data_IF_762961628194
#
_entry.id   IF_762961628194
#
_cell.length_a   1.000
_cell.length_b   1.000
_cell.length_c   1.000
_cell.angle_alpha   90.00
_cell.angle_beta   90.00
_cell.angle_gamma   90.00
#
_symmetry.space_group_name_H-M   'P 1'
#
loop_
_entity.id
_entity.type
_entity.pdbx_description
1 polymer ?
#
# COMPACT_ATOMS: atom_id res chain seq x y z
N UNK A 1 -40.66 14.42 -46.56
CA UNK A 1 -41.16 12.72 -46.56
C UNK A 1 -39.88 11.99 -45.06
N UNK A 2 -40.77 12.05 -43.90
CA UNK A 2 -40.13 10.31 -42.75
C UNK A 2 -38.67 9.99 -43.10
N UNK A 3 -37.73 10.00 -42.09
CA UNK A 3 -38.13 10.02 -40.95
C UNK A 3 -36.85 9.85 -40.15
N UNK A 4 -36.73 10.21 -38.87
CA UNK A 4 -35.65 10.23 -37.78
C UNK A 4 -35.12 8.82 -37.54
N UNK A 5 -34.20 8.37 -37.05
CA UNK A 5 -33.93 7.48 -36.21
C UNK A 5 -32.74 7.67 -35.44
N UNK A 6 -33.09 7.73 -33.68
CA UNK A 6 -32.35 7.61 -32.74
C UNK A 6 -32.58 6.56 -32.37
N UNK A 7 -31.29 5.89 -31.72
CA UNK A 7 -31.35 4.22 -31.10
C UNK A 7 -30.23 4.45 -29.42
N UNK A 8 -30.85 4.38 -28.80
CA UNK A 8 -30.09 3.97 -27.30
C UNK A 8 -29.61 3.14 -27.17
N UNK A 9 -28.72 2.59 -26.33
CA UNK A 9 -28.16 1.65 -25.62
C UNK A 9 -29.06 0.59 -24.77
N UNK A 10 -29.41 -0.73 -24.88
CA UNK A 10 -29.88 -1.83 -24.09
C UNK A 10 -29.26 -1.96 -22.57
N UNK A 11 -29.60 -1.93 -21.42
CA UNK A 11 -29.71 -2.72 -20.44
C UNK A 11 -30.00 -4.16 -20.01
N UNK A 12 -28.82 -4.88 -19.56
CA UNK A 12 -29.37 -5.96 -19.40
C UNK A 12 -30.45 -6.69 -18.27
N UNK A 13 -30.79 -7.56 -18.51
CA UNK A 13 -32.31 -8.06 -17.93
C UNK A 13 -31.96 -9.00 -17.08
N UNK A 14 -32.93 -8.35 -15.89
CA UNK A 14 -33.14 -9.51 -14.21
C UNK A 14 -33.31 -11.02 -14.65
N UNK A 15 -32.85 -11.43 -14.00
CA UNK A 15 -33.15 -13.48 -14.08
C UNK A 15 -33.85 -13.61 -12.75
N UNK A 16 -34.53 -14.08 -12.40
CA UNK A 16 -35.68 -14.54 -11.22
C UNK A 16 -35.02 -16.05 -11.13
N UNK A 17 -35.21 -16.04 -9.56
CA UNK A 17 -35.05 -16.93 -9.26
C UNK A 17 -35.59 -17.63 -8.11
N UNK A 18 -36.16 -18.85 -7.84
CA UNK A 18 -37.84 -19.33 -7.20
C UNK A 18 -37.69 -19.34 -5.80
N UNK A 19 -38.80 -18.52 -5.27
CA UNK A 19 -39.35 -18.77 -3.76
C UNK A 19 -39.30 -20.27 -3.34
N UNK A 20 -38.78 -20.56 -2.52
CA UNK A 20 -39.29 -21.64 -1.27
C UNK A 20 -39.01 -21.52 -0.39
N UNK A 21 -40.64 -21.77 0.54
CA UNK A 21 -40.61 -20.91 1.71
C UNK A 21 -41.21 -22.28 2.90
N UNK A 22 -40.62 -22.51 3.89
CA UNK A 22 -40.73 -22.79 5.48
C UNK A 22 -40.01 -22.66 6.30
N UNK A 23 -40.79 -22.05 7.56
CA UNK A 23 -40.38 -22.08 8.97
C UNK A 23 -40.00 -20.67 9.38
N UNK A 24 -40.61 -20.30 10.20
CA UNK A 24 -40.00 -18.88 11.35
C UNK A 24 -39.38 -19.08 12.16
N UNK A 25 -38.14 -19.01 11.79
CA UNK A 25 -36.96 -19.00 13.12
C UNK A 25 -36.66 -17.77 13.46
N UNK A 26 -37.87 -17.28 14.22
CA UNK A 26 -37.83 -16.22 15.41
C UNK A 26 -36.05 -16.45 16.58
N UNK A 27 -35.23 -16.46 15.59
CA UNK A 27 -34.16 -16.47 16.72
C UNK A 27 -34.38 -14.65 17.08
N UNK A 28 -34.77 -13.86 17.61
CA UNK A 28 -34.89 -12.58 18.07
C UNK A 28 -33.46 -11.87 18.60
N UNK A 29 -33.36 -11.65 17.06
CA UNK A 29 -31.54 -11.26 16.63
C UNK A 29 -31.68 -9.97 17.45
N UNK A 30 -30.47 -10.16 19.04
CA UNK A 30 -30.36 -8.93 19.50
C UNK A 30 -30.12 -7.56 19.00
N UNK A 31 -30.78 -6.91 18.98
CA UNK A 31 -30.02 -5.65 18.01
C UNK A 31 -29.86 -4.50 18.71
N UNK A 32 -28.90 -4.31 18.78
CA UNK A 32 -28.12 -3.20 19.45
C UNK A 32 -28.52 -1.66 18.76
N UNK A 33 -29.26 -0.79 20.34
CA UNK A 33 -29.80 0.26 19.95
C UNK A 33 -28.46 1.57 21.00
N UNK A 34 -28.50 2.39 20.51
CA UNK A 34 -27.62 3.53 20.89
C UNK A 34 -28.78 3.88 21.93
N UNK A 35 -28.50 4.79 23.19
CA UNK A 35 -29.44 5.03 24.54
C UNK A 35 -28.54 6.44 24.74
N UNK A 36 -27.95 7.02 23.84
CA UNK A 36 -27.15 8.38 23.74
C UNK A 36 -28.27 9.29 23.82
N UNK A 37 -28.33 10.76 24.57
CA UNK A 37 -29.72 11.79 24.45
C UNK A 37 -29.60 11.85 22.97
N UNK A 38 -30.75 12.16 22.33
CA UNK A 38 -30.92 12.51 21.49
C UNK A 38 -30.22 11.80 20.17
N UNK A 39 -29.59 10.55 20.17
CA UNK A 39 -29.53 10.17 19.00
C UNK A 39 -30.30 9.04 18.41
N UNK A 40 -30.25 9.41 17.25
CA UNK A 40 -31.70 8.96 16.26
C UNK A 40 -31.30 7.78 14.94
N UNK A 41 -30.03 7.00 15.69
CA UNK A 41 -29.51 5.92 14.81
C UNK A 41 -30.68 4.87 14.61
N UNK A 42 -30.61 4.12 13.70
CA UNK A 42 -31.20 2.74 13.54
C UNK A 42 -30.54 1.47 14.28
N UNK A 43 -31.77 0.87 14.73
CA UNK A 43 -30.93 -0.28 15.51
C UNK A 43 -29.62 -1.09 14.65
N UNK A 44 -28.63 -1.35 15.29
CA UNK A 44 -27.56 -2.36 14.15
C UNK A 44 -27.79 -3.19 14.57
N UNK A 45 -27.59 -4.19 13.71
CA UNK A 45 -27.84 -5.83 13.32
C UNK A 45 -25.99 -6.43 14.15
N UNK A 46 -25.31 -5.19 13.72
CA UNK A 46 -23.92 -6.22 14.13
C UNK A 46 -23.59 -5.55 15.72
N UNK A 47 -22.84 -6.05 16.35
CA UNK A 47 -22.11 -5.47 17.81
C UNK A 47 -20.70 -4.64 17.59
N UNK A 48 -20.30 -5.11 16.48
CA UNK A 48 -19.01 -3.98 15.61
C UNK A 48 -19.71 -3.05 15.23
N UNK A 49 -20.41 -2.58 14.55
CA UNK A 49 -20.86 -1.74 14.16
C UNK A 49 -21.55 -0.76 14.99
N UNK A 50 -22.30 -1.15 16.07
CA UNK A 50 -23.03 -0.46 17.10
C UNK A 50 -21.56 -0.30 18.25
N UNK A 51 -20.67 -0.91 18.25
CA UNK A 51 -19.26 -0.45 19.33
C UNK A 51 -18.34 0.64 18.37
N UNK A 52 -19.06 0.92 16.55
CA UNK A 52 -18.11 1.78 16.17
C UNK A 52 -19.12 2.86 16.20
N UNK A 53 -20.32 3.25 16.63
CA UNK A 53 -21.41 4.24 16.36
C UNK A 53 -21.02 4.75 17.85
N UNK A 54 -21.02 3.99 19.21
CA UNK A 54 -21.17 4.45 20.03
C UNK A 54 -19.57 6.01 20.12
N UNK A 55 -18.73 5.36 19.38
CA UNK A 55 -17.59 6.23 19.21
C UNK A 55 -17.76 7.42 18.79
N UNK A 56 -18.70 7.94 18.19
CA UNK A 56 -19.27 9.03 18.11
C UNK A 56 -19.61 10.24 18.90
N UNK A 57 -20.11 9.35 20.30
CA UNK A 57 -20.56 10.40 21.32
C UNK A 57 -19.31 9.95 22.12
N UNK A 58 -18.20 9.62 22.39
CA UNK A 58 -17.06 9.87 22.85
C UNK A 58 -15.86 10.02 21.84
N UNK A 59 -15.42 11.26 20.71
CA UNK A 59 -14.62 11.08 19.98
C UNK A 59 -13.79 11.32 20.20
N UNK A 60 -12.80 10.56 21.29
CA UNK A 60 -11.24 10.61 21.54
C UNK A 60 -10.83 10.81 20.33
N UNK A 61 -9.86 11.50 19.66
CA UNK A 61 -8.71 12.04 18.46
C UNK A 61 -7.55 10.76 18.62
N UNK A 62 -7.78 9.56 18.72
CA UNK A 62 -6.13 8.74 19.32
C UNK A 62 -5.25 9.14 17.97
N UNK A 63 -5.74 9.29 16.35
CA UNK A 63 -4.85 9.06 15.43
C UNK A 63 -4.81 10.47 14.83
N UNK A 64 -3.69 11.03 15.02
CA UNK A 64 -3.00 12.20 14.69
C UNK A 64 -2.18 11.46 13.32
N UNK A 65 -2.10 12.50 12.35
CA UNK A 65 -1.25 12.43 11.40
C UNK A 65 0.06 12.27 11.57
N UNK A 66 1.17 11.47 11.01
CA UNK A 66 2.61 11.90 11.10
C UNK A 66 3.03 12.92 10.11
N UNK A 67 2.32 13.13 9.14
CA UNK A 67 3.02 13.82 7.47
C UNK A 67 3.59 15.24 8.28
N UNK A 68 4.60 15.61 8.22
CA UNK A 68 4.98 17.28 8.51
C UNK A 68 4.04 18.24 8.29
N UNK A 69 3.90 19.43 9.05
CA UNK A 69 2.36 20.46 8.17
C UNK A 69 1.09 20.04 8.12
N UNK A 70 1.04 18.67 8.61
CA UNK A 70 -0.83 18.16 8.70
C UNK A 70 -1.18 18.39 9.99
N UNK A 71 -2.26 19.56 9.25
CA UNK A 71 -3.25 20.10 10.05
C UNK A 71 -4.28 18.53 11.01
N UNK A 72 -4.25 17.74 10.45
CA UNK A 72 -5.12 16.85 11.36
C UNK A 72 -3.95 15.98 12.55
N UNK A 73 -3.72 16.96 13.47
CA UNK A 73 -3.24 16.44 14.77
C UNK A 73 -3.85 16.70 15.76
N UNK A 74 -3.66 15.87 17.13
CA UNK A 74 -3.83 15.59 18.46
C UNK A 74 -5.86 15.80 18.43
N UNK A 75 -6.49 16.66 18.59
CA UNK A 75 -8.03 16.70 18.94
C UNK A 75 -8.32 17.08 17.12
N UNK A 76 -7.86 17.44 16.12
CA UNK A 76 -8.05 17.34 14.79
C UNK A 76 -7.69 15.89 14.23
N UNK A 77 -7.22 14.89 14.54
CA UNK A 77 -7.04 14.10 14.32
C UNK A 77 -8.16 13.29 13.84
N UNK A 78 -8.35 11.96 13.71
CA UNK A 78 -8.92 11.09 13.54
C UNK A 78 -9.44 10.18 14.77
N UNK A 79 -10.51 9.66 14.71
CA UNK A 79 -11.11 8.98 15.77
C UNK A 79 -10.84 7.25 15.27
N UNK A 80 -10.99 7.09 14.16
CA UNK A 80 -10.70 5.84 13.41
C UNK A 80 -9.60 5.56 12.36
N UNK A 81 -8.75 4.62 12.44
CA UNK A 81 -7.67 4.33 11.36
C UNK A 81 -7.76 4.15 10.03
N UNK A 82 -8.78 3.45 9.80
CA UNK A 82 -9.46 3.47 8.37
C UNK A 82 -9.27 5.00 7.76
N UNK A 83 -9.74 5.66 8.47
CA UNK A 83 -9.99 7.32 7.79
C UNK A 83 -8.71 8.25 8.11
N UNK A 84 -7.46 7.70 9.28
CA UNK A 84 -6.52 8.29 8.79
C UNK A 84 -5.53 7.64 7.75
N UNK A 85 -5.87 6.80 7.17
CA UNK A 85 -4.90 5.61 6.04
C UNK A 85 -5.55 6.53 4.75
N UNK A 86 -7.12 6.11 4.68
CA UNK A 86 -8.01 7.13 3.68
C UNK A 86 -7.14 8.55 3.28
N UNK A 87 -7.43 9.18 4.65
CA UNK A 87 -6.28 10.46 4.57
C UNK A 87 -5.45 10.65 4.01
N UNK A 88 -4.06 9.80 4.73
CA UNK A 88 -2.86 9.30 4.16
C UNK A 88 -2.50 9.22 2.62
N UNK A 89 -3.63 8.21 1.68
CA UNK A 89 -3.19 8.23 0.79
C UNK A 89 -4.22 9.42 -0.18
N UNK A 90 -4.92 9.71 0.42
CA UNK A 90 -5.23 10.43 -0.79
C UNK A 90 -5.05 12.04 -0.75
N UNK A 91 -4.10 12.62 0.41
CA UNK A 91 -4.03 13.60 0.92
C UNK A 91 -2.40 13.96 0.91
N UNK A 92 -1.58 13.31 1.16
CA UNK A 92 -0.27 12.91 1.08
C UNK A 92 0.53 12.17 -0.03
N UNK A 93 1.36 12.73 -0.89
CA UNK A 93 2.28 12.19 -1.55
C UNK A 93 3.16 11.31 -1.06
N UNK A 94 3.77 10.92 -1.97
CA UNK A 94 5.33 10.02 -1.27
C UNK A 94 6.23 10.76 -1.26
N UNK A 95 6.45 12.34 -1.79
CA UNK A 95 7.71 13.02 -0.90
C UNK A 95 7.23 13.39 0.33
N UNK A 96 6.03 13.58 0.90
CA UNK A 96 5.66 13.81 2.13
C UNK A 96 6.21 13.32 3.26
N UNK A 97 7.25 13.89 3.91
CA UNK A 97 7.86 13.61 4.72
C UNK A 97 6.87 13.21 6.28
N UNK A 98 6.98 12.04 6.97
CA UNK A 98 6.78 11.92 8.00
C UNK A 98 7.49 11.70 8.95
N UNK A 99 7.36 12.52 9.85
CA UNK A 99 7.86 12.27 11.78
C UNK A 99 7.58 11.67 12.33
N UNK A 100 8.60 10.66 13.26
CA UNK A 100 8.46 9.68 14.18
C UNK A 100 7.82 10.54 15.69
N UNK A 101 6.68 9.90 15.51
CA UNK A 101 5.86 10.78 17.01
C UNK A 101 6.79 10.26 18.12
N UNK A 102 6.95 9.30 18.35
CA UNK A 102 7.81 8.62 19.35
C UNK A 102 9.24 9.31 20.27
N UNK A 103 9.22 9.46 21.55
CA UNK A 103 10.15 10.40 22.17
C UNK A 103 11.51 9.92 22.22
N UNK A 104 12.64 10.82 21.64
CA UNK A 104 13.88 10.45 21.44
C UNK A 104 14.00 9.73 20.15
N UNK A 105 13.21 9.63 19.21
CA UNK A 105 13.06 9.64 17.68
C UNK A 105 13.33 10.99 16.89
N UNK A 106 14.00 10.98 15.91
CA UNK A 106 14.31 12.10 15.19
C UNK A 106 14.25 11.75 13.96
N UNK A 107 13.07 10.56 13.36
CA UNK A 107 13.00 9.96 12.11
C UNK A 107 12.41 11.00 11.00
N UNK A 108 13.13 11.33 10.27
CA UNK A 108 11.75 12.26 8.79
C UNK A 108 12.68 11.56 7.96
N UNK A 109 11.16 10.52 7.41
CA UNK A 109 11.04 9.65 6.01
C UNK A 109 10.01 9.61 5.47
N UNK A 110 10.25 9.40 4.09
CA UNK A 110 9.05 8.88 2.92
C UNK A 110 8.15 8.12 3.80
N UNK A 111 6.95 8.30 2.96
CA UNK A 111 5.92 7.55 3.18
C UNK A 111 6.05 6.02 3.14
N UNK A 112 6.92 5.31 2.47
CA UNK A 112 6.96 4.12 1.97
C UNK A 112 8.22 3.98 3.39
N UNK A 113 9.19 4.42 3.53
CA UNK A 113 10.22 4.28 4.18
C UNK A 113 9.23 4.27 6.06
N UNK A 114 8.36 5.12 5.73
CA UNK A 114 8.04 5.21 6.78
C UNK A 114 7.23 3.65 7.70
N UNK A 115 6.69 2.89 6.70
CA UNK A 115 5.98 2.18 6.74
C UNK A 115 6.58 0.49 7.22
N UNK A 116 8.04 0.95 6.82
CA UNK A 116 9.05 -0.24 8.11
C UNK A 116 9.69 0.55 8.98
N UNK A 117 10.25 1.77 9.70
CA UNK A 117 10.49 2.50 10.65
C UNK A 117 10.31 1.71 11.57
N UNK A 118 8.78 1.85 11.91
CA UNK A 118 7.91 1.54 13.00
C UNK A 118 7.28 0.29 13.31
N UNK A 119 7.77 -0.67 13.44
CA UNK A 119 7.08 -1.98 13.50
C UNK A 119 5.94 -2.09 14.29
N UNK A 120 5.83 -1.07 14.93
CA UNK A 120 4.81 -1.48 16.55
C UNK A 120 3.90 0.02 17.18
N UNK A 121 4.32 0.83 17.27
CA UNK A 121 3.58 1.98 17.96
C UNK A 121 2.69 3.16 17.60
N UNK A 122 2.82 3.62 16.38
CA UNK A 122 1.12 3.33 16.12
C UNK A 122 0.99 1.87 16.17
N UNK A 123 0.49 0.96 16.82
CA UNK A 123 0.43 -0.33 17.08
C UNK A 123 1.03 -1.12 16.29
N UNK A 124 1.11 -2.56 16.30
CA UNK A 124 2.05 -2.54 15.14
C UNK A 124 0.84 -3.11 13.93
N UNK A 125 -0.22 -2.39 14.09
CA UNK A 125 -1.24 -2.38 13.10
C UNK A 125 -1.42 -1.10 12.02
N UNK A 126 -1.52 0.16 12.99
CA UNK A 126 -2.11 1.20 12.46
C UNK A 126 -1.12 2.06 10.99
N UNK A 127 0.05 1.52 10.72
CA UNK A 127 1.00 1.92 9.77
C UNK A 127 1.48 0.94 8.96
N UNK A 128 1.29 -0.37 9.40
CA UNK A 128 1.99 -1.67 8.58
C UNK A 128 1.36 -1.92 7.52
N UNK A 129 0.26 -1.64 7.25
CA UNK A 129 -0.66 -1.54 6.10
C UNK A 129 -0.41 -0.88 5.13
N UNK A 130 0.75 0.14 5.25
CA UNK A 130 0.83 1.77 4.05
C UNK A 130 1.64 0.37 3.05
N UNK A 131 2.60 -0.22 3.62
CA UNK A 131 3.21 -0.60 2.92
C UNK A 131 2.89 -1.56 1.99
N UNK A 132 1.93 -2.34 2.09
CA UNK A 132 0.68 -2.19 0.93
C UNK A 132 0.52 -1.92 -0.07
N UNK A 133 0.56 0.00 -0.05
CA UNK A 133 -0.32 0.78 -1.00
C UNK A 133 0.91 1.35 -1.93
N UNK A 134 0.61 1.42 -2.97
CA UNK A 134 1.51 1.91 -4.35
C UNK A 134 0.46 3.26 -4.39
N UNK A 135 1.35 4.25 -5.06
CA UNK A 135 0.62 5.10 -5.93
C UNK A 135 1.26 5.46 -7.40
N UNK A 136 0.36 6.05 -8.23
CA UNK A 136 1.15 6.38 -9.35
C UNK A 136 2.18 7.32 -8.72
N UNK A 137 3.20 7.37 -9.43
CA UNK A 137 4.09 8.58 -9.22
C UNK A 137 3.74 9.69 -10.44
N UNK A 138 3.20 9.55 -11.17
CA UNK A 138 2.76 10.57 -12.31
C UNK A 138 1.97 11.65 -10.95
N UNK A 139 1.73 13.32 -11.33
CA UNK A 139 1.21 14.06 -10.56
C UNK A 139 -0.28 13.92 -11.14
N UNK A 140 -0.99 14.62 -9.62
CA UNK A 140 -2.35 14.88 -10.38
C UNK A 140 -3.39 13.09 -10.68
N UNK A 141 -2.43 12.02 -10.92
CA UNK A 141 -3.23 10.64 -10.84
C UNK A 141 -3.40 9.65 -9.68
N UNK A 142 -4.52 9.86 -9.15
CA UNK A 142 -5.63 8.89 -8.65
C UNK A 142 -5.65 7.45 -8.58
N UNK A 143 -4.67 6.70 -9.61
CA UNK A 143 -4.43 5.50 -9.36
C UNK A 143 -3.34 5.13 -8.50
N UNK A 144 -4.23 3.76 -7.76
CA UNK A 144 -3.65 3.42 -6.55
C UNK A 144 -3.91 1.51 -6.19
N UNK A 145 -2.66 0.70 -6.06
CA UNK A 145 -3.06 -0.47 -5.77
C UNK A 145 -2.69 -0.89 -4.43
N UNK A 146 -3.83 -1.67 -3.79
CA UNK A 146 -3.24 -2.18 -2.73
C UNK A 146 -2.84 -3.88 -3.09
N UNK A 147 -2.08 -4.43 -2.47
CA UNK A 147 -1.66 -5.82 -2.09
C UNK A 147 -1.81 -6.37 -0.87
N UNK A 148 -1.42 -7.57 -1.04
CA UNK A 148 -0.99 -8.68 0.05
C UNK A 148 -0.03 -9.19 -0.85
N UNK A 149 0.89 -10.09 0.52
CA UNK A 149 1.73 -10.70 -0.07
C UNK A 149 1.67 -11.99 -0.67
N UNK A 150 0.67 -12.33 -1.07
CA UNK A 150 -0.08 -13.58 -1.84
C UNK A 150 -0.04 -12.85 -3.59
N UNK A 151 -0.18 -11.61 -3.45
CA UNK A 151 -0.85 -10.93 -5.62
C UNK A 151 -0.23 -9.47 -5.43
N UNK A 152 1.52 -9.66 -4.41
CA UNK A 152 2.27 -8.60 -4.82
C UNK A 152 2.69 -7.96 -6.07
N UNK A 153 2.92 -9.25 -6.49
CA UNK A 153 3.92 -9.28 -7.78
C UNK A 153 2.30 -8.69 -8.80
N UNK A 154 1.65 -9.16 -9.26
CA UNK A 154 0.56 -9.06 -10.08
C UNK A 154 -0.05 -7.71 -10.02
N UNK A 155 -0.15 -7.12 -8.39
CA UNK A 155 -0.98 -5.85 -8.97
C UNK A 155 0.40 -4.88 -9.22
N UNK A 156 1.65 -5.25 -8.31
CA UNK A 156 2.93 -4.24 -8.90
C UNK A 156 2.79 -4.11 -10.44
N UNK A 157 2.91 -5.05 -11.14
CA UNK A 157 2.81 -5.40 -12.73
C UNK A 157 1.40 -4.66 -13.32
N UNK A 158 0.27 -4.65 -12.52
CA UNK A 158 -0.68 -3.65 -13.24
C UNK A 158 -0.42 -2.12 -12.88
N UNK A 159 0.23 -1.59 -11.58
CA UNK A 159 1.00 -0.41 -11.67
C UNK A 159 1.72 0.33 -12.61
N UNK A 160 2.74 -1.19 -12.82
CA UNK A 160 3.41 -0.51 -14.31
C UNK A 160 2.98 -0.46 -15.72
N UNK A 161 1.78 -1.61 -15.89
CA UNK A 161 1.13 -1.39 -16.76
C UNK A 161 -0.04 0.17 -17.16
N UNK A 162 -0.61 0.29 -15.78
CA UNK A 162 -1.24 1.54 -15.57
C UNK A 162 -0.03 2.50 -16.05
N UNK A 163 1.03 3.17 -15.40
CA UNK A 163 2.49 3.77 -16.35
C UNK A 163 2.53 4.01 -17.11
N UNK A 164 2.13 2.60 -18.21
CA UNK A 164 2.61 2.78 -19.70
C UNK A 164 1.57 2.75 -20.24
N UNK A 165 0.26 2.52 -19.85
CA UNK A 165 -0.90 2.70 -20.93
C UNK A 165 -1.67 4.30 -20.95
N UNK A 166 -1.62 4.60 -19.35
CA UNK A 166 -2.70 5.85 -19.22
C UNK A 166 -1.79 7.30 -19.60
N UNK A 167 -0.67 7.67 -19.48
CA UNK A 167 0.22 8.20 -19.40
C UNK A 167 1.22 7.91 -20.98
N UNK A 168 1.15 9.37 -21.66
CA UNK A 168 1.68 9.54 -22.88
C UNK A 168 3.40 9.80 -22.55
N UNK A 169 4.25 9.53 -23.42
CA UNK A 169 5.81 9.54 -23.18
C UNK A 169 6.56 10.75 -22.75
N UNK A 170 5.09 12.11 -23.44
CA UNK A 170 5.41 13.71 -23.12
C UNK A 170 5.34 13.61 -21.67
N UNK A 171 3.98 13.21 -20.96
CA UNK A 171 3.79 13.68 -19.78
C UNK A 171 4.50 12.56 -18.85
N UNK A 172 5.02 11.50 -19.29
CA UNK A 172 6.00 10.86 -18.37
C UNK A 172 7.91 11.62 -18.56
N UNK A 173 8.15 11.93 -19.58
CA UNK A 173 8.96 12.49 -19.33
C UNK A 173 9.51 14.10 -18.71
N UNK A 174 8.18 14.55 -18.81
CA UNK A 174 8.08 15.65 -17.72
C UNK A 174 8.33 15.24 -16.37
N UNK A 175 7.86 14.01 -15.73
CA UNK A 175 8.07 13.23 -14.32
C UNK A 175 9.60 12.14 -14.48
N UNK A 176 10.60 12.23 -15.55
CA UNK A 176 11.09 11.41 -15.44
C UNK A 176 11.88 11.15 -14.52
N UNK A 177 12.56 12.30 -13.57
CA UNK A 177 13.44 12.03 -12.46
C UNK A 177 12.22 11.25 -11.21
N UNK A 178 11.01 11.64 -11.16
CA UNK A 178 10.13 10.99 -10.21
C UNK A 178 10.10 9.45 -10.91
N UNK A 179 9.68 9.32 -12.01
CA UNK A 179 9.30 8.00 -12.40
C UNK A 179 10.66 7.22 -12.24
N UNK A 180 11.89 7.73 -12.37
CA UNK A 180 13.42 6.89 -11.90
C UNK A 180 13.57 6.93 -10.21
N UNK A 181 13.62 7.44 -9.45
CA UNK A 181 13.21 7.26 -8.26
C UNK A 181 12.17 6.30 -7.83
N UNK A 182 11.46 6.36 -8.62
CA UNK A 182 10.42 4.94 -8.01
C UNK A 182 10.84 3.38 -9.15
N UNK A 183 11.76 4.25 -9.78
CA UNK A 183 12.49 2.44 -10.79
C UNK A 183 11.25 2.20 -12.01
N UNK A 184 11.00 3.44 -12.45
CA UNK A 184 10.37 3.43 -13.95
C UNK A 184 11.07 3.88 -14.72
N UNK A 185 11.17 3.68 -15.83
CA UNK A 185 11.82 4.56 -17.11
C UNK A 185 10.59 5.32 -17.66
N UNK A 186 10.84 6.77 -17.83
CA UNK A 186 10.13 7.45 -18.55
C UNK A 186 9.38 7.36 -19.93
N UNK A 187 10.42 6.57 -20.93
CA UNK A 187 10.25 6.57 -22.59
C UNK A 187 9.22 4.97 -22.43
N UNK A 188 9.54 3.67 -21.46
CA UNK A 188 9.38 2.88 -22.31
C UNK A 188 8.06 2.51 -20.84
N UNK A 189 8.16 2.86 -19.78
CA UNK A 189 7.39 2.84 -18.22
C UNK A 189 8.25 1.15 -17.71
N UNK A 190 8.98 0.40 -18.21
CA UNK A 190 9.40 -0.69 -17.39
C UNK A 190 10.46 -0.05 -16.35
N UNK A 191 10.62 -0.98 -15.86
CA UNK A 191 11.40 -1.05 -14.55
C UNK A 191 12.74 -0.90 -14.75
N UNK A 192 13.35 -0.27 -13.98
CA UNK A 192 14.86 0.04 -14.11
C UNK A 192 15.59 -0.47 -12.67
N UNK A 193 16.66 -1.12 -13.11
CA UNK A 193 17.54 -1.65 -11.80
C UNK A 193 18.48 -0.59 -11.57
N UNK A 194 17.74 -0.26 -9.97
CA UNK A 194 18.90 1.48 -9.52
C UNK A 194 20.20 1.34 -9.51
N UNK A 195 20.81 -0.23 -9.42
CA UNK A 195 22.44 -1.01 -8.88
C UNK A 195 22.80 -1.06 -10.53
N UNK A 196 22.57 -0.75 -11.52
CA UNK A 196 23.27 -0.83 -12.83
C UNK A 196 23.96 0.10 -13.44
N UNK A 197 25.26 0.38 -13.90
CA UNK A 197 25.74 1.75 -14.22
C UNK A 197 24.78 1.41 -15.56
N UNK A 198 23.66 2.37 -16.21
CA UNK A 198 22.87 1.99 -17.04
C UNK A 198 22.01 1.29 -17.74
N UNK A 199 20.80 0.89 -18.02
CA UNK A 199 20.62 0.11 -19.09
C UNK A 199 20.02 -1.32 -18.82
N UNK A 200 18.84 -1.58 -17.18
CA UNK A 200 18.70 -2.60 -17.36
C UNK A 200 17.01 -2.36 -17.24
N UNK A 201 16.47 -2.86 -18.33
CA UNK A 201 15.05 -2.53 -18.11
C UNK A 201 14.06 -3.89 -18.01
N UNK A 202 13.20 -3.56 -17.35
CA UNK A 202 12.58 -5.13 -16.88
C UNK A 202 10.85 -4.83 -17.20
N UNK A 203 10.16 -5.97 -18.08
CA UNK A 203 8.74 -5.65 -18.63
C UNK A 203 7.90 -6.04 -17.30
N UNK A 204 8.44 -6.72 -16.24
CA UNK A 204 7.83 -7.22 -14.62
C UNK A 204 8.59 -7.11 -13.60
N UNK A 205 7.86 -7.46 -12.35
CA UNK A 205 8.77 -7.13 -11.61
C UNK A 205 9.27 -8.28 -11.20
N UNK A 206 8.51 -9.87 -11.79
CA UNK A 206 9.43 -10.67 -11.35
C UNK A 206 11.18 -10.84 -12.33
N UNK A 207 10.47 -10.67 -13.59
CA UNK A 207 11.88 -10.21 -14.09
C UNK A 207 13.13 -9.39 -13.80
N UNK A 208 12.90 -8.43 -12.92
CA UNK A 208 13.64 -7.29 -12.08
C UNK A 208 14.07 -8.26 -10.80
N UNK A 209 12.96 -9.23 -10.13
CA UNK A 209 13.48 -9.48 -8.40
C UNK A 209 14.45 -10.82 -9.32
N UNK A 210 14.11 -11.52 -10.08
CA UNK A 210 15.03 -12.39 -10.85
C UNK A 210 16.64 -11.67 -10.58
N UNK A 211 16.89 -10.67 -11.67
CA UNK A 211 17.79 -10.15 -11.80
C UNK A 211 18.84 -9.60 -10.89
N UNK A 212 17.64 -9.19 -9.72
CA UNK A 212 17.87 -8.53 -8.27
C UNK A 212 19.27 -9.73 -7.38
N UNK A 213 18.55 -10.75 -7.75
CA UNK A 213 19.06 -11.75 -7.26
C UNK A 213 19.95 -12.21 -7.51
N UNK A 214 20.04 -12.65 -8.79
CA UNK A 214 21.25 -13.32 -9.68
C UNK A 214 22.33 -12.27 -9.89
N UNK A 215 22.22 -10.74 -10.55
CA UNK A 215 23.37 -9.76 -10.41
C UNK A 215 23.69 -8.87 -9.31
N UNK A 216 22.96 -8.49 -7.90
CA UNK A 216 23.21 -8.11 -6.72
C UNK A 216 23.39 -8.69 -5.56
N UNK A 217 23.44 -9.79 -5.38
CA UNK A 217 24.13 -10.26 -4.58
C UNK A 217 25.22 -10.91 -4.21
N UNK A 218 26.12 -10.77 -3.25
CA UNK A 218 27.24 -11.47 -3.21
C UNK A 218 27.81 -12.98 -2.53
N UNK A 219 26.45 -13.78 -2.06
CA UNK A 219 26.62 -14.86 -1.54
C UNK A 219 26.25 -16.03 -3.25
N UNK A 220 27.62 -16.70 -3.73
CA UNK A 220 27.53 -17.74 -4.74
C UNK A 220 27.12 -19.06 -3.86
N UNK A 221 27.27 -19.37 -3.01
CA UNK A 221 26.71 -21.10 -2.35
C UNK A 221 25.13 -20.92 -2.66
N UNK A 222 24.45 -21.18 -3.71
CA UNK A 222 23.01 -21.75 -3.30
C UNK A 222 22.28 -22.85 -2.37
N UNK A 223 23.78 -23.54 -1.74
CA UNK A 223 23.45 -24.56 -0.67
C UNK A 223 22.89 -24.08 0.34
N UNK A 224 22.86 -23.05 1.28
CA UNK A 224 22.55 -22.51 2.31
C UNK A 224 21.17 -21.64 1.85
N UNK A 225 20.31 -22.07 0.81
CA UNK A 225 19.55 -21.09 0.62
C UNK A 225 17.72 -21.79 1.42
N UNK A 226 17.19 -21.27 2.19
CA UNK A 226 15.88 -21.94 2.61
C UNK A 226 15.40 -22.70 1.65
N UNK A 227 15.07 -24.07 2.31
CA UNK A 227 13.96 -24.97 0.95
C UNK A 227 12.22 -24.28 1.53
N UNK A 228 11.95 -22.98 1.35
CA UNK A 228 10.98 -22.76 1.11
C UNK A 228 10.32 -23.53 0.55
N UNK A 229 9.48 -24.67 0.31
CA UNK A 229 9.04 -25.41 -1.03
C UNK A 229 7.64 -24.59 -1.45
N UNK A 230 7.68 -23.34 -0.90
CA UNK A 230 6.44 -22.77 -1.08
C UNK A 230 6.58 -21.21 -2.91
N UNK A 231 7.92 -21.16 -2.37
CA UNK A 231 8.34 -20.33 -3.49
C UNK A 231 8.31 -20.66 -5.26
N UNK A 232 8.18 -19.89 -6.24
CA UNK A 232 8.25 -20.23 -7.52
C UNK A 232 10.00 -20.59 -7.78
N UNK A 233 10.54 -21.49 -8.76
CA UNK A 233 11.77 -21.82 -8.84
C UNK A 233 12.50 -20.13 -8.89
N UNK A 234 13.64 -19.85 -8.03
CA UNK A 234 14.28 -19.04 -8.21
C UNK A 234 14.25 -17.55 -7.40
N UNK A 235 12.98 -17.49 -6.86
CA UNK A 235 12.81 -16.99 -6.11
C UNK A 235 12.76 -16.93 -4.33
N UNK A 236 12.81 -15.78 -3.72
CA UNK A 236 13.37 -16.11 -2.10
C UNK A 236 12.32 -15.83 -1.47
N UNK A 237 12.32 -16.16 0.08
CA UNK A 237 11.54 -15.72 1.00
C UNK A 237 11.98 -14.60 1.37
N UNK A 238 11.35 -13.72 2.27
CA UNK A 238 11.51 -12.64 3.12
C UNK A 238 12.99 -12.74 4.26
N UNK A 239 12.95 -13.86 4.98
CA UNK A 239 14.23 -14.59 5.69
C UNK A 239 15.11 -14.76 5.00
N UNK A 240 15.32 -15.31 3.69
CA UNK A 240 16.45 -15.27 3.04
C UNK A 240 16.91 -14.23 2.51
N UNK A 241 15.87 -13.13 1.69
CA UNK A 241 16.32 -11.73 1.39
C UNK A 241 16.91 -10.92 2.46
N UNK A 242 16.54 -11.35 3.78
CA UNK A 242 17.27 -10.64 4.74
C UNK A 242 19.00 -11.01 5.06
N UNK A 243 19.24 -11.74 4.44
CA UNK A 243 20.77 -12.23 4.73
C UNK A 243 21.74 -12.31 3.46
N UNK A 244 20.69 -11.65 2.34
CA UNK A 244 21.88 -11.81 1.09
C UNK A 244 22.64 -10.45 1.39
N UNK A 245 23.78 -10.48 1.13
CA UNK A 245 24.79 -9.52 1.01
C UNK A 245 24.77 -8.51 -0.33
N UNK A 246 24.88 -7.37 -0.25
CA UNK A 246 24.16 -6.41 -1.37
C UNK A 246 25.59 -5.67 -1.68
N UNK A 247 25.36 -5.05 -3.04
CA UNK A 247 26.52 -4.37 -3.25
C UNK A 247 26.54 -2.81 -2.31
N UNK A 248 27.73 -1.83 -2.19
CA UNK A 248 27.93 -1.20 -1.22
C UNK A 248 26.86 -0.11 -1.69
N UNK A 249 26.31 -0.09 -3.31
CA UNK A 249 25.65 1.44 -3.32
C UNK A 249 23.88 0.99 -3.04
N UNK A 250 23.60 -0.26 -2.86
CA UNK A 250 22.14 -0.67 -2.54
C UNK A 250 21.45 0.29 -1.36
N UNK A 251 22.33 0.68 -0.21
CA UNK A 251 21.67 2.10 0.75
C UNK A 251 20.83 3.24 0.24
N UNK A 252 21.78 3.48 -0.75
CA UNK A 252 21.21 4.82 -1.57
C UNK A 252 19.83 4.94 -2.26
N UNK A 253 19.59 3.42 -2.85
CA UNK A 253 18.61 3.29 -3.48
C UNK A 253 17.43 2.33 -2.59
N UNK A 254 17.93 2.29 -1.40
CA UNK A 254 16.51 1.15 -0.63
C UNK A 254 15.65 2.07 -0.72
N UNK A 255 14.75 2.76 -0.99
CA UNK A 255 13.40 3.31 -1.05
C UNK A 255 12.93 2.74 -2.40
N UNK A 256 13.70 2.97 -3.75
CA UNK A 256 13.49 2.48 -4.94
C UNK A 256 13.44 1.35 -4.93
N UNK A 257 14.36 -0.04 -3.93
CA UNK A 257 14.18 -1.54 -3.98
C UNK A 257 13.03 -1.54 -3.02
N UNK A 258 12.48 -0.97 -2.03
CA UNK A 258 11.50 -1.38 -1.15
C UNK A 258 10.25 -0.84 -2.43
N UNK A 259 10.38 -0.05 -2.92
CA UNK A 259 8.76 0.16 -4.21
C UNK A 259 8.87 -1.07 -5.29
N UNK A 260 9.49 -1.87 -5.64
CA UNK A 260 9.86 -2.39 -6.26
C UNK A 260 9.83 -4.05 -5.73
N UNK A 261 10.44 -4.07 -4.65
CA UNK A 261 10.96 -5.53 -3.41
C UNK A 261 10.36 -5.61 -2.73
N UNK A 262 8.67 -4.81 -1.99
CA UNK A 262 7.93 -4.80 -1.03
C UNK A 262 8.57 -5.94 0.20
N UNK A 263 8.61 -6.84 -0.22
CA UNK A 263 9.27 -7.89 0.47
C UNK A 263 11.07 -7.91 1.32
N UNK A 264 11.90 -6.96 0.51
CA UNK A 264 13.07 -6.48 1.20
C UNK A 264 12.77 -5.87 2.67
N UNK A 265 11.77 -5.47 2.86
CA UNK A 265 11.49 -4.70 3.99
C UNK A 265 12.19 -5.14 5.59
N UNK A 266 12.83 -6.56 5.71
CA UNK A 266 13.35 -7.11 6.88
C UNK A 266 14.88 -7.00 6.76
N UNK A 267 15.48 -6.35 5.49
CA UNK A 267 16.48 -6.30 5.01
C UNK A 267 17.80 -5.91 5.73
N UNK A 268 18.91 -5.85 6.58
CA UNK A 268 19.73 -5.11 7.17
C UNK A 268 19.71 -3.88 6.93
N UNK A 269 19.66 -3.61 5.68
CA UNK A 269 19.82 -2.44 5.05
C UNK A 269 18.71 -1.21 5.48
N UNK A 270 17.85 -1.42 6.02
CA UNK A 270 16.65 -0.38 7.23
C UNK A 270 17.13 -0.39 8.22
N UNK A 271 18.11 -1.27 8.61
CA UNK A 271 17.98 -1.76 10.39
C UNK A 271 18.54 0.32 10.94
N UNK A 272 19.13 1.08 10.14
CA UNK A 272 19.30 2.39 10.71
C UNK A 272 18.19 2.98 10.62
N UNK A 273 17.00 2.75 10.07
CA UNK A 273 15.93 3.15 9.75
C UNK A 273 14.82 2.90 11.01
N UNK A 274 14.93 1.94 11.87
CA UNK A 274 14.51 0.89 12.48
C UNK A 274 14.32 1.85 13.68
N UNK A 275 12.93 2.22 14.56
CA UNK A 275 12.52 2.99 15.50
C UNK A 275 13.57 1.97 17.03
N UNK A 276 14.16 3.18 17.11
CA UNK A 276 14.63 3.14 18.62
C UNK A 276 13.68 3.58 19.56
N UNK A 277 12.43 4.38 19.45
CA UNK A 277 12.35 5.38 20.93
C UNK A 277 11.28 5.16 21.65
N UNK A 278 11.31 5.36 22.86
CA UNK A 278 9.81 5.21 23.48
C UNK A 278 8.96 5.95 23.45
N UNK A 279 7.78 5.43 24.29
CA UNK A 279 6.69 5.80 24.54
C UNK A 279 6.44 6.39 25.91
#
# INVERSE_FOLDING_TARGET
MVLSANASKPHPSSTSVPSTSKGPNTITAKSFCCDHPGCKSKPFKLRADFARHRRIHNPNKEYSCPAQGCKRYGVRGFSRKDKLVDHILAGHDDDTIFSCPKERCSAQLTRLLFSIHDGAILSPEHFANLKYYRTCPMPRCGFKIHFTREYERDRLDGLQEHIRNSHDMKGRKNYANTLQERGYDYKSGDITCPLCPVGSFFSNHLAFELHFIDSHTVSSDKSEWCRCDSMPAGLRCSSCLRRLALADSAPQHRETLLSLIPRIESHQMFDDIECKGRY
#
